data_IF_325976822628
#
_entry.id   IF_325976822628
#
_cell.length_a   1.000
_cell.length_b   1.000
_cell.length_c   1.000
_cell.angle_alpha   90.00
_cell.angle_beta   90.00
_cell.angle_gamma   90.00
#
_symmetry.space_group_name_H-M   'P 1'
#
loop_
_entity.id
_entity.type
_entity.pdbx_description
1 polymer ?
#
# COMPACT_ATOMS: atom_id res chain seq x y z
N UNK A 1 -15.95 -4.56 16.29
CA UNK A 1 -16.64 -3.25 16.51
C UNK A 1 -16.64 -2.85 17.96
N UNK A 2 -17.90 -3.88 18.60
CA UNK A 2 -19.15 -3.34 19.42
C UNK A 2 -17.83 -3.45 20.65
N UNK A 3 -17.57 -4.90 20.89
CA UNK A 3 -16.30 -5.67 21.46
C UNK A 3 -15.20 -4.45 22.04
N UNK A 4 -14.36 -3.90 21.23
CA UNK A 4 -13.57 -2.59 20.88
C UNK A 4 -13.69 -1.43 21.69
N UNK A 5 -15.04 -0.99 21.56
CA UNK A 5 -15.82 -0.10 22.20
C UNK A 5 -15.78 -0.11 23.58
N UNK A 6 -16.41 -1.23 24.33
CA UNK A 6 -16.56 -2.05 25.35
C UNK A 6 -15.19 -1.87 26.13
N UNK A 7 -13.78 -2.73 25.32
CA UNK A 7 -12.71 -3.16 26.20
C UNK A 7 -11.64 -1.24 25.87
N UNK A 8 -12.29 -0.49 25.51
CA UNK A 8 -11.21 0.67 25.18
C UNK A 8 -12.06 1.77 26.07
N UNK A 9 -13.54 1.67 26.58
CA UNK A 9 -14.30 2.47 27.10
C UNK A 9 -15.17 4.04 26.25
N UNK A 10 -14.86 3.28 24.78
CA UNK A 10 -15.57 4.44 23.64
C UNK A 10 -16.93 3.96 23.53
N UNK A 11 -17.49 5.54 23.29
CA UNK A 11 -18.63 5.52 23.29
C UNK A 11 -19.25 4.86 21.73
N UNK A 12 -19.62 3.97 21.65
CA UNK A 12 -20.42 2.77 20.87
C UNK A 12 -21.19 3.83 20.05
N UNK A 13 -22.11 4.46 19.83
CA UNK A 13 -22.96 5.08 19.44
C UNK A 13 -22.34 6.17 18.36
N UNK A 14 -21.08 6.84 19.01
CA UNK A 14 -20.16 7.60 18.54
C UNK A 14 -19.71 7.16 17.18
N UNK A 15 -18.86 5.65 17.58
CA UNK A 15 -18.10 4.92 16.40
C UNK A 15 -18.87 4.83 15.71
N UNK A 16 -20.25 3.93 15.66
CA UNK A 16 -21.43 3.74 14.73
C UNK A 16 -21.39 4.74 13.55
N UNK A 17 -21.84 5.72 14.43
CA UNK A 17 -22.49 7.06 13.61
C UNK A 17 -21.06 7.30 12.06
N UNK A 18 -19.99 7.70 13.12
CA UNK A 18 -18.73 7.83 12.12
C UNK A 18 -18.46 7.03 11.34
N UNK A 19 -18.75 5.49 11.44
CA UNK A 19 -18.13 4.37 10.42
C UNK A 19 -19.15 4.15 9.46
N UNK A 20 -20.80 4.96 10.13
CA UNK A 20 -21.75 5.34 8.62
C UNK A 20 -21.40 6.21 8.09
N UNK A 21 -20.52 7.15 8.29
CA UNK A 21 -20.07 8.24 7.58
C UNK A 21 -19.37 7.84 6.76
N UNK A 22 -18.07 6.84 6.90
CA UNK A 22 -17.07 6.80 6.50
C UNK A 22 -17.40 5.57 5.54
N UNK A 23 -18.77 5.30 5.07
CA UNK A 23 -19.10 4.27 4.46
C UNK A 23 -19.98 5.22 3.54
N UNK A 24 -20.60 6.22 3.94
CA UNK A 24 -21.19 6.65 2.60
C UNK A 24 -20.57 7.58 1.93
N UNK A 25 -19.15 8.22 2.94
CA UNK A 25 -18.08 8.77 1.56
C UNK A 25 -17.21 7.71 0.87
N UNK A 26 -17.19 6.45 0.91
CA UNK A 26 -16.64 5.31 0.24
C UNK A 26 -14.91 6.10 0.79
N UNK A 27 -14.77 5.95 1.74
CA UNK A 27 -13.43 6.46 2.70
C UNK A 27 -12.46 5.20 1.69
N UNK A 28 -11.43 6.21 1.56
CA UNK A 28 -10.13 5.78 1.11
C UNK A 28 -8.80 6.58 1.62
N UNK A 29 -8.04 5.98 2.29
CA UNK A 29 -6.66 6.99 2.24
C UNK A 29 -5.27 5.90 1.59
N UNK A 30 -4.60 6.91 1.13
CA UNK A 30 -3.67 6.10 0.73
C UNK A 30 -2.47 7.09 1.59
N UNK A 31 -1.56 5.48 1.39
CA UNK A 31 0.00 6.03 1.89
C UNK A 31 0.79 5.57 1.24
N UNK A 32 1.85 6.14 0.60
CA UNK A 32 2.89 6.33 -0.09
C UNK A 32 4.10 5.86 0.99
N UNK A 33 5.04 5.15 0.18
CA UNK A 33 5.73 4.37 1.01
C UNK A 33 7.30 5.29 0.41
N UNK A 34 8.36 4.58 0.81
CA UNK A 34 9.70 5.73 0.20
C UNK A 34 10.05 5.30 -1.78
N UNK A 35 10.26 6.44 -2.09
CA UNK A 35 10.01 6.81 -3.43
C UNK A 35 11.69 6.05 -3.78
N UNK A 36 11.71 5.71 -4.51
CA UNK A 36 12.82 5.46 -5.55
C UNK A 36 13.20 5.75 -6.95
N UNK A 37 14.14 6.52 -7.47
CA UNK A 37 14.64 7.06 -8.94
C UNK A 37 14.76 5.78 -9.76
N UNK A 38 14.58 5.43 -10.96
CA UNK A 38 15.13 4.79 -11.73
C UNK A 38 17.05 5.06 -11.83
N UNK A 39 17.77 4.69 -12.13
CA UNK A 39 19.33 4.73 -12.64
C UNK A 39 19.55 5.57 -13.72
N UNK A 40 18.57 5.97 -14.60
CA UNK A 40 18.78 6.76 -15.54
C UNK A 40 18.13 8.31 -15.26
N UNK A 41 17.28 8.51 -13.83
CA UNK A 41 16.57 9.30 -13.16
C UNK A 41 15.42 9.84 -14.13
N UNK A 42 15.27 8.91 -14.64
CA UNK A 42 13.57 9.27 -15.48
C UNK A 42 12.61 9.11 -15.38
N UNK A 43 12.68 8.14 -14.15
CA UNK A 43 11.43 7.46 -13.53
C UNK A 43 11.47 7.33 -12.08
N UNK A 44 10.31 7.24 -11.17
CA UNK A 44 9.89 7.30 -10.12
C UNK A 44 9.48 5.93 -9.75
N UNK A 45 9.63 4.94 -8.74
CA UNK A 45 9.02 3.98 -7.83
C UNK A 45 8.42 3.87 -6.54
N UNK A 46 7.53 3.70 -6.05
CA UNK A 46 7.25 3.74 -5.18
C UNK A 46 6.29 2.05 -4.38
N UNK A 47 5.85 1.64 -3.54
CA UNK A 47 4.60 1.12 -2.92
C UNK A 47 4.07 2.44 -2.63
N UNK A 48 2.65 1.80 -2.61
CA UNK A 48 1.51 2.55 -2.78
C UNK A 48 0.59 1.83 -1.84
N UNK A 49 -0.02 2.21 -0.34
CA UNK A 49 -0.94 1.65 0.48
C UNK A 49 -1.91 2.39 -0.14
N UNK A 50 -3.53 1.35 -0.54
CA UNK A 50 -4.73 1.88 -0.24
C UNK A 50 -5.03 1.43 0.77
N UNK A 51 -5.66 2.04 1.98
CA UNK A 51 -6.86 1.47 2.84
C UNK A 51 -8.18 2.13 2.86
N UNK A 52 -9.10 1.03 2.36
CA UNK A 52 -10.19 1.35 2.63
C UNK A 52 -10.90 0.71 3.87
N UNK A 53 -12.55 0.48 3.76
CA UNK A 53 -13.42 0.43 5.06
C UNK A 53 -13.13 -1.38 5.50
N UNK A 54 -12.56 -2.35 4.47
CA UNK A 54 -12.50 -3.38 4.38
C UNK A 54 -10.93 -4.04 4.40
N UNK A 55 -10.30 -3.44 3.74
CA UNK A 55 -8.86 -4.01 3.57
C UNK A 55 -7.56 -2.85 3.23
N UNK A 56 -6.39 -3.69 3.16
CA UNK A 56 -5.34 -2.60 2.90
C UNK A 56 -5.34 -3.20 1.71
N UNK A 57 -4.44 -2.76 0.64
CA UNK A 57 -3.67 -3.35 -0.78
C UNK A 57 -2.14 -2.44 -1.02
N UNK A 58 -1.70 -3.64 -1.57
CA UNK A 58 -0.28 -2.63 -1.76
C UNK A 58 -0.45 -2.75 -2.83
N UNK A 59 0.04 -1.67 -3.64
CA UNK A 59 0.74 -1.59 -5.06
C UNK A 59 2.09 -1.43 -5.06
N UNK A 60 2.68 -1.47 -6.24
CA UNK A 60 3.93 -0.78 -6.46
C UNK A 60 3.28 -0.60 -7.58
N UNK A 61 3.78 1.26 -7.31
CA UNK A 61 3.67 2.24 -8.65
C UNK A 61 5.08 2.58 -8.78
N UNK A 62 4.84 3.07 -10.69
CA UNK A 62 6.21 3.73 -11.59
C UNK A 62 5.51 4.74 -12.23
N UNK A 63 5.85 5.87 -12.01
CA UNK A 63 5.89 7.33 -12.55
C UNK A 63 6.77 7.94 -13.70
N UNK A 64 6.51 8.92 -14.39
CA UNK A 64 7.40 9.72 -14.58
C UNK A 64 7.52 11.10 -13.76
N UNK A 65 9.07 11.56 -14.69
CA UNK A 65 9.38 13.08 -13.95
C UNK A 65 7.93 14.00 -13.85
N UNK A 66 6.80 13.79 -14.63
CA UNK A 66 5.53 14.53 -14.81
C UNK A 66 4.68 14.17 -13.70
N UNK A 67 4.82 12.97 -12.88
CA UNK A 67 3.57 12.15 -12.35
C UNK A 67 2.84 11.72 -13.01
N UNK A 68 3.21 11.08 -14.56
CA UNK A 68 2.21 10.13 -14.92
C UNK A 68 2.66 8.93 -14.64
N UNK A 69 1.39 8.10 -14.21
CA UNK A 69 1.41 6.85 -14.16
C UNK A 69 2.28 5.67 -14.91
N UNK A 70 3.00 5.61 -15.31
CA UNK A 70 3.32 4.19 -16.62
C UNK A 70 2.99 3.01 -16.26
N UNK A 71 2.81 2.69 -15.12
CA UNK A 71 2.42 1.14 -14.43
C UNK A 71 2.26 1.07 -12.99
N UNK A 72 1.08 0.33 -12.80
CA UNK A 72 0.78 0.34 -11.00
C UNK A 72 0.31 -1.18 -11.04
N UNK A 73 0.82 -2.22 -10.12
CA UNK A 73 1.23 -3.68 -9.99
C UNK A 73 0.15 -4.10 -8.31
N UNK A 74 -0.60 -4.69 -8.93
CA UNK A 74 -1.13 -5.36 -7.14
C UNK A 74 0.32 -6.10 -6.66
N UNK A 75 0.11 -5.77 -5.41
CA UNK A 75 1.30 -6.88 -4.81
C UNK A 75 0.74 -7.72 -4.02
N UNK A 76 -0.12 -7.38 -2.76
CA UNK A 76 -1.11 -7.86 -1.68
C UNK A 76 -2.09 -7.18 -1.97
N UNK A 77 -3.18 -7.65 -0.91
CA UNK A 77 -4.32 -7.20 -0.41
C UNK A 77 -4.88 -8.01 0.91
N UNK A 78 -5.00 -7.48 2.00
CA UNK A 78 -5.53 -8.33 3.36
C UNK A 78 -6.35 -7.21 4.03
N UNK A 79 -7.39 -8.05 4.50
CA UNK A 79 -8.52 -7.56 5.32
C UNK A 79 -8.15 -7.48 7.00
N UNK A 80 -6.81 -8.10 7.12
CA UNK A 80 -6.74 -8.69 8.47
C UNK A 80 -5.43 -7.71 9.28
N UNK A 81 -4.49 -7.53 9.16
CA UNK A 81 -3.39 -6.97 9.64
C UNK A 81 -2.40 -6.45 8.98
N UNK A 82 -2.28 -4.99 9.22
CA UNK A 82 -1.15 -4.26 8.22
C UNK A 82 0.61 -4.65 8.08
N UNK A 83 0.63 -5.63 9.24
CA UNK A 83 1.51 -6.21 9.32
C UNK A 83 1.72 -6.95 8.20
N UNK A 84 1.03 -8.03 7.46
CA UNK A 84 1.37 -8.80 6.54
C UNK A 84 1.25 -8.22 5.39
N UNK A 85 0.80 -6.92 4.79
CA UNK A 85 1.42 -5.92 3.94
C UNK A 85 3.08 -5.65 4.72
N UNK A 86 3.47 -5.45 5.48
CA UNK A 86 4.96 -5.21 5.98
C UNK A 86 5.87 -6.09 5.25
N UNK A 87 5.51 -7.39 5.28
CA UNK A 87 6.14 -8.86 4.73
C UNK A 87 6.42 -8.18 3.34
N UNK A 88 5.57 -7.53 2.66
CA UNK A 88 5.79 -7.60 1.08
C UNK A 88 6.70 -6.40 1.08
N UNK A 89 7.09 -5.79 2.47
CA UNK A 89 7.98 -4.03 1.74
C UNK A 89 8.86 -4.16 2.40
N UNK A 90 9.92 -4.95 2.51
CA UNK A 90 11.45 -5.55 2.33
C UNK A 90 12.07 -4.34 1.92
N UNK A 91 12.31 -3.96 0.47
CA UNK A 91 13.39 -3.84 -0.32
C UNK A 91 12.49 -3.19 -1.31
N UNK A 92 12.60 -2.06 -1.98
CA UNK A 92 12.54 -1.86 -3.36
C UNK A 92 13.98 -1.74 -3.92
N UNK A 93 13.58 -1.62 -5.29
CA UNK A 93 15.21 -1.69 -6.17
C UNK A 93 15.36 -1.54 -7.76
N UNK A 94 15.96 -0.84 -8.18
CA UNK A 94 15.80 -0.90 -10.09
C UNK A 94 17.07 -2.17 -9.94
N UNK A 95 16.40 -3.18 -11.12
CA UNK A 95 17.29 -3.91 -11.08
C UNK A 95 17.81 -3.45 -12.61
N UNK A 96 17.03 -2.85 -13.41
CA UNK A 96 17.72 -2.04 -14.80
C UNK A 96 17.15 -0.82 -14.69
N UNK A 97 17.38 0.08 -16.02
CA UNK A 97 16.59 1.45 -16.04
C UNK A 97 15.19 1.12 -16.23
N UNK A 98 15.00 0.16 -16.52
CA UNK A 98 13.18 -0.30 -17.18
C UNK A 98 12.60 -1.23 -16.09
N UNK A 99 13.20 -2.34 -15.30
CA UNK A 99 12.80 -3.04 -14.31
C UNK A 99 13.37 -2.30 -12.85
N UNK A 100 11.46 -2.23 -12.57
CA UNK A 100 12.29 -2.35 -10.79
C UNK A 100 11.44 -3.69 -9.84
N UNK A 101 11.50 -4.20 -8.48
CA UNK A 101 11.57 -5.18 -7.79
C UNK A 101 10.72 -4.49 -6.52
N UNK A 102 10.10 -4.83 -5.81
CA UNK A 102 9.85 -4.98 -4.88
C UNK A 102 9.70 -6.32 -4.01
N UNK A 103 10.85 -6.55 -2.93
CA UNK A 103 11.31 -7.85 -2.37
C UNK A 103 10.74 -7.64 -1.21
N UNK A 104 10.47 -9.17 -0.79
CA UNK A 104 9.58 -9.72 0.19
C UNK A 104 10.57 -9.78 1.35
N UNK A 105 9.99 -10.04 2.42
CA UNK A 105 10.53 -10.33 3.83
C UNK A 105 10.97 -11.88 3.99
N UNK A 106 11.08 -12.87 3.19
CA UNK A 106 11.43 -14.07 3.01
C UNK A 106 12.56 -14.23 3.14
N UNK A 107 12.83 -15.98 3.42
CA UNK A 107 14.50 -16.23 3.92
C UNK A 107 15.20 -16.49 2.33
N UNK A 108 13.94 -16.55 1.11
CA UNK A 108 14.64 -16.88 0.16
C UNK A 108 14.52 -15.59 -0.90
N UNK A 109 15.46 -15.16 -1.85
CA UNK A 109 14.70 -14.06 -2.60
C UNK A 109 13.14 -14.18 -3.39
N UNK A 110 12.51 -13.45 -2.89
CA UNK A 110 11.30 -13.26 -3.69
C UNK A 110 11.02 -11.82 -3.76
N UNK A 111 10.42 -11.63 -4.92
CA UNK A 111 10.33 -10.27 -5.22
C UNK A 111 8.57 -10.07 -6.19
N UNK A 112 8.43 -9.52 -6.69
CA UNK A 112 7.41 -8.99 -7.66
C UNK A 112 8.04 -7.68 -8.67
N UNK A 113 8.67 -7.58 -9.65
CA UNK A 113 8.95 -6.57 -10.37
C UNK A 113 7.49 -6.05 -11.39
N UNK A 114 8.06 -4.89 -11.82
CA UNK A 114 7.80 -3.83 -13.08
C UNK A 114 8.73 -3.69 -14.10
N UNK A 115 8.46 -4.30 -15.54
CA UNK A 115 9.11 -4.00 -16.82
C UNK A 115 8.57 -3.57 -17.59
N UNK A 116 8.79 -1.90 -17.42
CA UNK A 116 8.05 -0.87 -18.68
C UNK A 116 8.84 -1.18 -20.00
#
# INVERSE_FOLDING_TARGET
MLYLCELKKWDSQLVKATFKKMKEKEYKAEIKGKTKLSPDKKKKAYPLIELDLKQFTLYLVVEDNKRNILDKKLIAETDTYLEEISYHMRELKWLTDNEVALFKRAHKTVYTSIRL
#
